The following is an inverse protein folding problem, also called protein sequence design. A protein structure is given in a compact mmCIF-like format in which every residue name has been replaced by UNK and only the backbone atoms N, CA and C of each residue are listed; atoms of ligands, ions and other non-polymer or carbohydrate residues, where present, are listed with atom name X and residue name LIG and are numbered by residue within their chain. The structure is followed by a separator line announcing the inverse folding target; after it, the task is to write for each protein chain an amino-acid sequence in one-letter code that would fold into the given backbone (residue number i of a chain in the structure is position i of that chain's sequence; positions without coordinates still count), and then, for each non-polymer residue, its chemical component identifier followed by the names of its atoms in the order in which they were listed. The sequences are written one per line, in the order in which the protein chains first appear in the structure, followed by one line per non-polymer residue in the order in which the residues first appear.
data_IF_132132776968
#
_entry.id   IF_132132776968
#
_cell.length_a   1.000
_cell.length_b   1.000
_cell.length_c   1.000
_cell.angle_alpha   90.00
_cell.angle_beta   90.00
_cell.angle_gamma   90.00
#
_symmetry.space_group_name_H-M   'P 1'
#
loop_
_entity.id
_entity.type
_entity.pdbx_description
1 polymer ?
#
# COMPACT_ATOMS: atom_id res chain seq x y z
N UNK A 1 -68.62 71.69 13.38
CA UNK A 1 -68.14 72.42 14.24
C UNK A 1 -67.88 74.22 13.75
N UNK A 2 -68.98 74.56 13.48
CA UNK A 2 -68.83 76.35 13.06
C UNK A 2 -67.70 77.17 14.15
N UNK A 3 -66.30 77.23 13.57
CA UNK A 3 -65.50 78.23 13.98
C UNK A 3 -66.46 79.94 14.28
N UNK A 4 -67.31 80.57 15.69
CA UNK A 4 -67.33 81.37 15.16
C UNK A 4 -66.57 82.65 14.64
N UNK A 5 -66.35 83.32 14.04
CA UNK A 5 -65.45 84.10 13.52
C UNK A 5 -65.41 85.42 14.07
N UNK A 6 -66.89 85.52 14.40
CA UNK A 6 -66.87 87.32 15.14
C UNK A 6 -66.25 87.18 16.85
N UNK A 7 -66.43 85.99 17.06
CA UNK A 7 -65.77 86.01 18.83
C UNK A 7 -64.53 86.00 18.83
N UNK A 8 -63.52 85.50 18.22
CA UNK A 8 -62.05 85.80 17.32
C UNK A 8 -62.14 87.02 17.41
N UNK A 9 -62.47 88.10 16.36
CA UNK A 9 -62.44 89.30 16.02
C UNK A 9 -62.10 90.10 17.37
N UNK A 10 -63.15 89.95 18.18
CA UNK A 10 -63.27 90.67 19.29
C UNK A 10 -62.08 90.45 20.41
N UNK A 11 -61.59 89.20 20.37
CA UNK A 11 -60.41 88.55 21.22
C UNK A 11 -59.25 89.12 20.93
N UNK A 12 -59.77 88.88 19.81
CA UNK A 12 -57.74 89.60 18.57
C UNK A 12 -57.98 91.16 19.04
N UNK A 13 -58.84 91.90 19.46
CA UNK A 13 -58.65 93.46 19.60
C UNK A 13 -58.25 93.83 21.12
N UNK A 14 -58.76 93.00 21.61
CA UNK A 14 -58.63 92.90 23.40
C UNK A 14 -57.50 93.06 23.73
N UNK A 15 -56.43 91.72 23.14
CA UNK A 15 -55.15 91.21 23.62
C UNK A 15 -54.68 90.91 22.66
N UNK A 16 -54.09 91.09 21.58
CA UNK A 16 -53.18 91.29 20.49
C UNK A 16 -51.86 90.14 20.73
N UNK A 17 -51.12 90.53 21.69
CA UNK A 17 -49.96 89.82 22.56
C UNK A 17 -50.20 88.45 23.05
N UNK A 18 -51.31 87.95 23.66
CA UNK A 18 -51.73 86.46 23.48
C UNK A 18 -51.94 85.50 22.04
N UNK A 19 -52.13 86.17 20.97
CA UNK A 19 -52.87 85.72 19.70
C UNK A 19 -51.33 85.72 18.90
N UNK A 20 -50.46 86.47 19.22
CA UNK A 20 -49.26 86.79 18.31
C UNK A 20 -48.45 85.39 19.72
N UNK A 21 -48.39 85.03 20.77
CA UNK A 21 -47.48 84.19 21.35
C UNK A 21 -48.29 82.84 21.39
N UNK A 22 -49.43 82.34 20.65
CA UNK A 22 -50.34 81.32 20.21
C UNK A 22 -49.83 81.05 18.56
N UNK A 23 -49.90 81.90 17.48
CA UNK A 23 -49.29 81.99 16.69
C UNK A 23 -47.87 81.44 16.68
N UNK A 24 -47.33 81.91 17.29
CA UNK A 24 -45.70 81.93 17.70
C UNK A 24 -45.33 80.67 17.84
N UNK A 25 -46.12 79.69 18.71
CA UNK A 25 -45.97 78.90 19.54
C UNK A 25 -46.85 77.14 18.97
N UNK A 26 -46.97 77.73 18.18
CA UNK A 26 -47.61 77.01 16.88
C UNK A 26 -47.00 76.39 16.04
N UNK A 27 -46.13 78.13 15.22
CA UNK A 27 -45.34 77.75 14.04
C UNK A 27 -44.18 76.86 14.84
N UNK A 28 -43.85 77.42 16.09
CA UNK A 28 -42.28 76.87 16.32
C UNK A 28 -42.73 75.50 16.83
N UNK A 29 -43.83 74.49 17.14
CA UNK A 29 -43.86 73.68 17.60
C UNK A 29 -44.06 72.37 16.22
N UNK A 30 -44.51 73.31 15.70
CA UNK A 30 -44.75 72.61 14.39
C UNK A 30 -43.19 72.51 13.21
N UNK A 31 -42.49 73.56 13.58
CA UNK A 31 -41.09 73.58 12.66
C UNK A 31 -40.27 72.32 13.50
N UNK A 32 -40.66 72.47 14.99
CA UNK A 32 -39.38 71.36 15.65
C UNK A 32 -40.11 69.85 15.29
N UNK A 33 -41.36 69.86 14.99
CA UNK A 33 -41.85 68.52 15.04
C UNK A 33 -41.40 67.73 13.33
N UNK A 34 -41.94 68.38 12.68
CA UNK A 34 -42.01 68.23 11.00
C UNK A 34 -40.09 68.72 10.47
N UNK A 35 -39.16 69.94 11.13
CA UNK A 35 -37.93 70.29 10.79
C UNK A 35 -37.19 69.36 11.27
N UNK A 36 -37.04 68.62 11.85
CA UNK A 36 -36.23 67.39 12.94
C UNK A 36 -36.25 66.08 12.14
N UNK A 37 -37.17 65.91 10.98
CA UNK A 37 -36.66 65.02 10.24
C UNK A 37 -35.01 64.81 9.70
N UNK A 38 -34.29 64.42 10.72
CA UNK A 38 -33.16 63.94 9.92
C UNK A 38 -32.61 62.56 9.08
N UNK A 39 -33.87 62.66 7.81
CA UNK A 39 -33.37 61.79 7.23
C UNK A 39 -32.72 61.98 6.12
N UNK A 40 -31.27 61.42 6.39
CA UNK A 40 -30.43 61.16 5.08
C UNK A 40 -29.92 60.40 4.11
N UNK A 41 -30.61 60.89 3.51
CA UNK A 41 -30.94 59.86 2.40
C UNK A 41 -29.34 59.07 1.43
N UNK A 42 -28.75 58.99 2.13
CA UNK A 42 -27.14 58.67 2.15
C UNK A 42 -27.20 57.86 3.67
N UNK A 43 -27.24 56.60 3.01
CA UNK A 43 -26.95 55.01 4.16
C UNK A 43 -26.34 54.52 3.48
N UNK A 44 -24.93 54.33 3.92
CA UNK A 44 -23.60 53.55 3.61
C UNK A 44 -23.70 52.09 4.03
N UNK A 45 -23.74 50.88 2.71
CA UNK A 45 -23.83 49.96 3.09
C UNK A 45 -22.56 49.79 4.04
N UNK A 46 -22.43 49.44 5.03
CA UNK A 46 -20.74 48.64 5.82
C UNK A 46 -20.83 46.77 5.44
N UNK A 47 -20.89 46.32 4.91
CA UNK A 47 -20.85 45.21 4.28
C UNK A 47 -18.99 44.23 4.78
N UNK A 48 -19.25 43.23 5.34
CA UNK A 48 -17.84 42.20 5.00
C UNK A 48 -17.91 41.92 4.03
N UNK A 49 -16.37 41.85 3.34
CA UNK A 49 -16.26 41.85 2.08
C UNK A 49 -15.35 40.73 2.24
N UNK A 50 -15.44 39.32 1.86
CA UNK A 50 -14.33 38.66 2.01
C UNK A 50 -14.10 38.00 0.44
N UNK A 51 -12.62 37.92 0.36
CA UNK A 51 -11.94 37.70 -1.45
C UNK A 51 -11.97 35.80 -1.14
N UNK A 52 -12.95 35.35 -2.01
CA UNK A 52 -12.71 33.77 -2.22
C UNK A 52 -11.84 33.52 -3.33
N UNK A 53 -10.91 32.34 -3.33
CA UNK A 53 -10.30 32.65 -4.46
C UNK A 53 -10.02 31.12 -4.91
N UNK A 54 -9.63 30.82 -5.95
CA UNK A 54 -9.63 29.35 -6.41
C UNK A 54 -7.87 29.25 -6.18
N UNK A 55 -7.86 27.67 -5.24
CA UNK A 55 -6.43 27.13 -5.43
C UNK A 55 -5.79 26.51 -6.62
N UNK A 56 -6.48 26.52 -7.73
CA UNK A 56 -6.06 26.24 -8.91
C UNK A 56 -6.29 27.59 -9.94
N UNK A 57 -5.48 27.86 -10.80
CA UNK A 57 -5.47 28.77 -11.86
C UNK A 57 -6.31 28.28 -12.70
N UNK A 58 -6.95 28.86 -13.67
CA UNK A 58 -7.56 28.74 -14.95
C UNK A 58 -8.99 29.68 -14.93
N UNK A 59 -10.00 29.56 -15.84
CA UNK A 59 -10.90 30.38 -16.23
C UNK A 59 -12.01 29.88 -15.70
N UNK A 60 -12.65 31.24 -14.75
CA UNK A 60 -13.81 30.47 -14.03
C UNK A 60 -15.17 30.48 -14.51
N UNK A 61 -15.69 29.34 -14.38
CA UNK A 61 -17.17 29.42 -15.35
C UNK A 61 -18.66 29.20 -14.02
N UNK A 62 -19.18 30.17 -13.80
CA UNK A 62 -20.07 30.80 -12.94
C UNK A 62 -21.30 29.59 -13.14
N UNK A 63 -21.91 28.91 -12.30
CA UNK A 63 -22.54 27.96 -11.97
C UNK A 63 -24.00 29.07 -12.40
N UNK A 64 -25.16 27.92 -13.38
CA UNK A 64 -26.33 28.61 -14.54
C UNK A 64 -26.97 29.89 -12.65
N UNK A 65 -27.55 30.77 -13.12
CA UNK A 65 -28.16 31.25 -11.99
C UNK A 65 -27.55 31.48 -10.65
N UNK A 66 -26.14 31.94 -11.14
CA UNK A 66 -25.05 32.65 -9.62
C UNK A 66 -24.82 34.17 -10.43
N UNK A 67 -25.14 35.13 -9.80
CA UNK A 67 -25.50 36.45 -10.39
C UNK A 67 -24.72 37.60 -8.86
N UNK A 68 -23.97 38.38 -9.72
CA UNK A 68 -24.00 40.08 -8.65
C UNK A 68 -24.45 39.90 -7.70
N UNK A 69 -24.60 40.37 -6.16
CA UNK A 69 -25.95 40.75 -5.84
C UNK A 69 -26.81 39.24 -4.89
N UNK A 70 -26.63 38.40 -5.33
CA UNK A 70 -27.39 36.88 -4.60
C UNK A 70 -26.91 36.14 -3.31
N UNK A 71 -27.55 36.13 -2.68
CA UNK A 71 -27.53 35.40 -1.43
C UNK A 71 -27.29 34.18 -1.53
N UNK A 72 -26.05 33.49 -1.23
CA UNK A 72 -25.44 32.15 -1.50
C UNK A 72 -25.01 31.69 0.02
N UNK A 73 -25.12 30.41 0.15
CA UNK A 73 -25.45 29.86 1.24
C UNK A 73 -23.93 29.42 1.65
N UNK A 74 -22.78 29.10 3.01
CA UNK A 74 -22.18 28.35 3.30
C UNK A 74 -22.31 27.07 1.93
N UNK A 75 -20.69 26.97 1.62
CA UNK A 75 -20.48 25.69 0.79
C UNK A 75 -21.44 25.36 -0.09
N UNK A 76 -22.28 26.50 -0.72
CA UNK A 76 -22.81 26.39 -2.14
C UNK A 76 -22.33 26.50 -3.33
N UNK A 77 -22.08 25.54 -4.22
CA UNK A 77 -21.33 25.91 -5.27
C UNK A 77 -21.31 26.84 -6.33
N UNK A 78 -20.48 28.24 -6.28
CA UNK A 78 -20.62 29.19 -6.99
C UNK A 78 -20.59 28.88 -8.83
N UNK A 79 -19.56 28.23 -9.03
CA UNK A 79 -18.69 27.85 -10.38
C UNK A 79 -17.81 26.94 -10.61
N UNK A 80 -16.98 26.40 -11.13
CA UNK A 80 -16.13 25.35 -11.59
C UNK A 80 -15.12 26.33 -12.52
N UNK A 81 -13.97 25.74 -11.59
CA UNK A 81 -12.69 26.65 -12.82
C UNK A 81 -12.10 25.24 -13.86
N UNK A 82 -12.16 26.04 -14.75
CA UNK A 82 -12.03 24.85 -16.52
C UNK A 82 -10.07 25.28 -15.74
N UNK A 83 -9.30 24.59 -15.42
CA UNK A 83 -8.64 24.63 -15.26
C UNK A 83 -7.74 23.28 -16.62
N UNK A 84 -6.72 23.68 -17.49
CA UNK A 84 -6.08 23.22 -17.90
C UNK A 84 -4.77 22.82 -17.34
N UNK A 85 -4.13 21.82 -17.31
CA UNK A 85 -4.03 20.42 -17.82
C UNK A 85 -4.07 19.39 -16.86
N UNK A 86 -4.51 19.56 -15.76
CA UNK A 86 -4.78 18.80 -14.41
C UNK A 86 -5.61 17.01 -15.15
N UNK A 87 -6.38 17.41 -16.32
CA UNK A 87 -7.07 15.93 -16.69
C UNK A 87 -5.79 15.25 -17.67
N UNK A 88 -5.02 16.06 -18.48
CA UNK A 88 -3.86 15.38 -19.10
C UNK A 88 -2.97 14.77 -17.79
N UNK A 89 -2.75 15.27 -16.94
CA UNK A 89 -1.95 15.20 -15.77
C UNK A 89 -2.94 13.42 -15.10
N UNK A 90 -4.17 13.61 -15.11
CA UNK A 90 -4.11 12.31 -14.26
C UNK A 90 -4.74 11.23 -15.43
N UNK A 91 -5.12 11.18 -16.45
CA UNK A 91 -4.37 10.15 -17.90
C UNK A 91 -3.38 9.85 -17.29
N UNK A 92 -2.38 10.76 -17.79
CA UNK A 92 -1.10 9.80 -17.58
C UNK A 92 -0.27 9.49 -16.57
N UNK A 93 -0.68 9.50 -15.59
CA UNK A 93 -0.97 8.95 -14.17
C UNK A 93 -1.66 7.86 -14.04
N UNK A 94 -2.54 7.79 -14.65
CA UNK A 94 -3.25 6.11 -14.66
C UNK A 94 -2.90 4.94 -15.80
N UNK A 95 -2.39 6.01 -16.82
CA UNK A 95 -1.58 4.72 -17.70
C UNK A 95 -0.09 4.46 -16.87
N UNK A 96 0.43 5.27 -16.06
CA UNK A 96 2.00 4.53 -15.74
C UNK A 96 0.98 3.84 -14.31
N UNK A 97 0.26 4.01 -13.50
CA UNK A 97 -0.36 3.05 -12.60
C UNK A 97 -0.68 1.99 -12.90
N UNK A 98 -1.37 1.64 -14.52
CA UNK A 98 -1.55 0.95 -14.99
C UNK A 98 -0.64 -0.09 -15.67
N UNK A 99 0.40 0.51 -16.11
CA UNK A 99 1.93 0.30 -16.82
C UNK A 99 2.14 -0.95 -15.47
N UNK A 100 2.25 -0.20 -13.94
CA UNK A 100 3.27 -0.60 -13.06
C UNK A 100 2.45 -1.59 -12.62
N UNK A 101 1.34 -2.00 -12.46
CA UNK A 101 -0.17 -3.10 -12.01
C UNK A 101 0.88 -4.29 -12.69
N UNK A 102 0.73 -3.96 -14.47
CA UNK A 102 1.16 -4.93 -14.95
C UNK A 102 2.70 -5.33 -14.94
N UNK A 103 3.20 -4.95 -14.76
CA UNK A 103 5.01 -5.07 -13.88
C UNK A 103 5.09 -5.75 -12.74
N UNK A 104 4.49 -5.47 -11.85
CA UNK A 104 4.19 -6.44 -10.94
C UNK A 104 3.30 -7.56 -10.70
N UNK A 105 2.43 -7.66 -11.33
CA UNK A 105 1.73 -9.03 -12.43
C UNK A 105 3.26 -9.92 -12.88
N UNK A 106 3.72 -9.49 -13.79
CA UNK A 106 4.71 -9.97 -14.66
C UNK A 106 5.99 -10.50 -13.72
N UNK A 107 6.07 -9.57 -12.73
CA UNK A 107 7.54 -10.38 -11.29
C UNK A 107 6.63 -11.26 -11.08
N UNK A 108 5.47 -10.83 -10.30
CA UNK A 108 5.26 -12.07 -9.32
C UNK A 108 4.65 -13.59 -10.10
N UNK A 109 4.44 -13.86 -11.48
CA UNK A 109 4.31 -14.73 -12.03
C UNK A 109 5.83 -15.29 -12.24
N UNK A 110 6.98 -14.70 -12.62
CA UNK A 110 8.37 -14.89 -12.35
C UNK A 110 8.85 -15.65 -10.85
N UNK A 111 8.29 -14.85 -9.70
CA UNK A 111 8.55 -15.48 -8.73
C UNK A 111 8.25 -16.77 -8.06
N UNK A 112 6.45 -16.65 -8.54
CA UNK A 112 5.96 -18.30 -8.32
C UNK A 112 6.66 -19.51 -9.65
N UNK A 113 7.57 -18.71 -10.72
CA UNK A 113 8.01 -20.00 -11.66
C UNK A 113 9.35 -20.10 -11.07
N UNK A 114 10.17 -19.43 -10.44
CA UNK A 114 11.36 -19.38 -9.30
C UNK A 114 10.60 -20.26 -8.64
N UNK A 115 10.30 -20.13 -7.54
CA UNK A 115 9.65 -20.96 -6.57
C UNK A 115 9.89 -22.72 -7.04
N UNK A 116 8.81 -22.92 -7.79
CA UNK A 116 8.64 -23.75 -8.09
C UNK A 116 9.70 -24.73 -9.00
N UNK A 117 10.75 -24.10 -9.41
CA UNK A 117 12.03 -24.72 -10.16
C UNK A 117 12.77 -25.04 -9.08
N UNK A 118 12.86 -23.93 -7.65
CA UNK A 118 13.38 -24.27 -6.49
C UNK A 118 13.24 -25.48 -5.66
N UNK A 119 11.73 -25.39 -5.67
CA UNK A 119 11.11 -27.00 -5.12
C UNK A 119 11.50 -28.01 -5.74
N UNK A 120 11.71 -28.51 -7.19
CA UNK A 120 11.88 -29.20 -7.85
C UNK A 120 13.27 -29.87 -7.76
N UNK A 121 14.04 -28.39 -8.10
CA UNK A 121 15.93 -28.92 -7.65
C UNK A 121 15.97 -29.37 -6.14
N UNK A 122 15.28 -28.83 -5.01
CA UNK A 122 15.52 -29.51 -3.66
C UNK A 122 15.06 -31.01 -3.80
N UNK A 123 14.25 -31.45 -3.92
CA UNK A 123 14.03 -32.28 -4.06
C UNK A 123 14.70 -33.83 -5.23
N UNK A 124 14.96 -33.27 -6.50
CA UNK A 124 16.11 -33.89 -6.94
C UNK A 124 17.20 -34.19 -6.42
N UNK A 125 17.38 -32.70 -5.45
CA UNK A 125 19.06 -33.11 -4.65
C UNK A 125 19.24 -34.16 -4.04
N UNK A 126 17.93 -33.97 -2.79
CA UNK A 126 17.56 -35.05 -1.73
C UNK A 126 17.40 -36.42 -2.37
N UNK A 127 16.96 -36.89 -3.46
CA UNK A 127 17.09 -37.99 -4.40
C UNK A 127 18.44 -38.27 -4.52
N UNK A 128 19.45 -37.09 -5.49
CA UNK A 128 20.54 -37.88 -5.99
C UNK A 128 21.49 -38.08 -4.23
N UNK A 129 20.90 -37.65 -3.01
CA UNK A 129 21.83 -37.75 -1.94
C UNK A 129 21.43 -39.19 -1.57
N UNK A 130 20.03 -39.35 -1.24
CA UNK A 130 19.76 -41.00 -1.19
C UNK A 130 20.21 -41.95 -1.97
N UNK A 131 20.20 -41.89 -3.68
CA UNK A 131 20.92 -42.59 -4.42
C UNK A 131 21.54 -43.01 -4.24
N UNK A 132 23.01 -41.82 -3.60
CA UNK A 132 24.08 -41.96 -3.56
C UNK A 132 24.65 -43.03 -2.73
N UNK A 133 24.05 -42.42 -1.20
CA UNK A 133 24.11 -42.93 0.21
C UNK A 133 24.03 -44.50 -0.40
N UNK A 134 22.78 -45.36 -1.10
CA UNK A 134 22.82 -46.44 -1.49
C UNK A 134 23.85 -47.59 -2.40
N UNK A 135 24.30 -46.61 -3.48
CA UNK A 135 25.30 -46.61 -3.99
C UNK A 135 26.82 -46.98 -2.68
N UNK A 136 26.91 -46.41 -2.63
CA UNK A 136 28.04 -46.33 -1.50
C UNK A 136 27.80 -47.47 -0.32
N UNK A 137 26.67 -47.86 -0.27
CA UNK A 137 26.27 -48.88 1.03
C UNK A 137 26.44 -50.49 0.09
N UNK A 138 25.98 -50.32 -0.72
CA UNK A 138 26.45 -51.98 -2.05
C UNK A 138 27.19 -51.73 -2.39
N UNK A 139 28.24 -51.21 -2.69
CA UNK A 139 29.35 -50.90 -2.93
C UNK A 139 30.59 -51.47 -1.96
N UNK A 140 30.22 -50.91 -0.93
CA UNK A 140 31.12 -51.64 0.75
C UNK A 140 30.82 -52.86 1.00
N UNK A 141 29.30 -53.74 0.50
CA UNK A 141 28.98 -54.80 0.73
C UNK A 141 29.25 -55.65 -0.26
N UNK A 142 29.84 -55.35 -1.65
CA UNK A 142 30.36 -55.73 -2.46
C UNK A 142 32.26 -56.10 -1.95
N UNK A 143 32.36 -54.54 -2.17
CA UNK A 143 33.78 -55.14 -2.01
C UNK A 143 33.96 -56.07 -0.35
N UNK A 144 33.39 -56.22 0.98
CA UNK A 144 33.48 -57.52 1.60
C UNK A 144 32.93 -58.75 1.33
N UNK A 145 32.38 -58.79 0.33
CA UNK A 145 31.71 -60.15 -0.40
C UNK A 145 32.86 -60.59 -0.86
N UNK A 146 33.91 -59.74 -1.77
CA UNK A 146 34.80 -60.22 -2.50
C UNK A 146 36.17 -60.62 -1.51
N UNK A 147 36.72 -59.51 -0.83
CA UNK A 147 37.73 -59.85 0.63
C UNK A 147 36.88 -61.18 1.49
N UNK A 148 35.86 -61.73 1.88
CA UNK A 148 35.42 -62.54 2.03
C UNK A 148 36.05 -63.88 1.20
N UNK A 149 35.63 -64.08 0.00
CA UNK A 149 35.60 -64.43 -0.73
C UNK A 149 37.43 -65.23 -1.45
N UNK A 150 38.42 -63.75 -1.47
CA UNK A 150 39.59 -63.88 -1.80
C UNK A 150 40.36 -64.52 -0.04
N UNK A 151 39.40 -64.22 0.62
CA UNK A 151 39.71 -64.69 2.00
C UNK A 151 40.01 -66.07 2.43
N UNK A 152 38.65 -66.75 1.59
CA UNK A 152 38.72 -68.47 1.50
C UNK A 152 39.50 -68.99 0.47
N UNK A 153 39.75 -68.27 -0.24
CA UNK A 153 40.21 -68.73 -1.76
C UNK A 153 42.11 -69.10 -0.71
N UNK A 154 42.46 -68.13 -0.19
CA UNK A 154 43.81 -67.66 0.13
C UNK A 154 44.05 -68.90 1.36
N UNK A 155 42.88 -69.32 2.02
CA UNK A 155 42.73 -70.43 3.32
C UNK A 155 43.07 -71.70 2.48
N UNK A 156 42.14 -71.97 1.59
CA UNK A 156 41.95 -73.23 0.60
C UNK A 156 43.24 -73.61 -0.17
N UNK A 157 44.15 -72.49 -0.72
CA UNK A 157 45.33 -72.62 -1.19
C UNK A 157 46.33 -72.87 0.00
N UNK A 158 46.41 -72.34 1.19
CA UNK A 158 47.24 -72.81 2.06
C UNK A 158 47.07 -74.32 2.61
N UNK A 159 46.07 -74.75 2.73
CA UNK A 159 45.46 -75.95 3.46
C UNK A 159 46.12 -77.28 2.24
N UNK A 160 45.51 -77.06 0.70
CA UNK A 160 46.23 -77.52 -0.40
C UNK A 160 47.63 -77.71 -0.38
N UNK A 161 48.40 -76.72 0.24
CA UNK A 161 49.85 -76.74 -0.02
C UNK A 161 50.24 -77.45 1.51
N UNK A 162 49.98 -77.56 2.41
CA UNK A 162 50.13 -78.17 3.63
C UNK A 162 49.83 -79.70 3.73
N UNK A 163 48.97 -79.76 2.61
CA UNK A 163 48.16 -81.22 2.90
C UNK A 163 49.09 -81.53 1.95
N UNK A 164 49.93 -81.20 0.45
CA UNK A 164 50.79 -81.53 -0.44
C UNK A 164 52.45 -81.58 0.75
N UNK A 165 52.67 -80.97 1.31
CA UNK A 165 54.14 -81.18 2.17
C UNK A 165 53.68 -82.16 3.16
N UNK A 166 52.76 -82.94 3.56
CA UNK A 166 52.19 -83.62 4.34
C UNK A 166 52.84 -84.96 3.50
N UNK A 167 52.04 -85.08 2.81
CA UNK A 167 51.95 -86.39 1.50
C UNK A 167 53.78 -86.31 1.15
N UNK A 168 54.29 -85.31 0.62
CA UNK A 168 55.24 -85.36 0.55
C UNK A 168 56.39 -86.13 1.61
N UNK A 169 56.35 -85.48 2.88
CA UNK A 169 56.72 -86.09 4.42
C UNK A 169 56.42 -87.50 4.23
N UNK A 170 54.91 -87.86 4.14
CA UNK A 170 54.81 -89.20 3.94
C UNK A 170 55.25 -90.38 3.50
N UNK A 171 55.32 -89.87 2.29
CA UNK A 171 56.19 -90.73 1.32
C UNK A 171 57.75 -90.68 1.85
N UNK A 172 58.17 -89.39 2.09
CA UNK A 172 60.25 -89.84 2.26
C UNK A 172 59.76 -90.74 3.59
N UNK A 173 59.16 -90.75 4.94
CA UNK A 173 59.03 -91.85 5.66
C UNK A 173 59.04 -92.74 5.91
N UNK A 174 58.19 -93.48 4.89
CA UNK A 174 57.68 -94.46 4.35
C UNK A 174 59.37 -95.11 3.72
N UNK A 175 59.37 -94.46 2.33
CA UNK A 175 60.78 -95.01 2.26
C UNK A 175 61.69 -95.30 2.90
N UNK A 176 62.30 -94.14 4.20
CA UNK A 176 63.13 -94.69 4.62
C UNK A 176 63.12 -95.22 5.91
N UNK A 177 61.60 -95.65 6.35
CA UNK A 177 61.60 -96.94 7.21
C UNK A 177 61.64 -98.32 6.16
N UNK A 178 61.18 -98.10 5.19
CA UNK A 178 61.46 -99.45 4.41
C UNK A 178 62.82 -99.68 3.91
N UNK A 179 63.84 -98.56 3.77
CA UNK A 179 65.28 -98.91 3.75
C UNK A 179 65.81 -99.00 4.94
N UNK A 180 65.31 -98.75 5.94
CA UNK A 180 65.70 -99.34 7.75
C UNK A 180 65.44 -100.33 7.44
N UNK A 181 64.38 -101.06 7.28
CA UNK A 181 64.11 -102.32 7.92
C UNK A 181 64.71 -103.60 6.83
N UNK A 182 65.37 -103.29 5.62
CA UNK A 182 65.71 -103.93 4.56
C UNK A 182 67.81 -103.79 5.52
N UNK A 183 67.34 -103.31 5.83
CA UNK A 183 69.32 -103.51 6.29
C UNK A 183 69.88 -103.73 8.08
N UNK A 184 68.21 -103.84 8.70
CA UNK A 184 67.81 -104.43 9.93
C UNK A 184 67.06 -105.91 10.27
N UNK A 185 66.74 -105.95 8.73
CA UNK A 185 66.22 -107.73 8.82
C UNK A 185 67.23 -108.85 7.97
N UNK A 186 68.70 -108.62 8.30
CA UNK A 186 70.02 -109.46 7.87
C UNK A 186 70.98 -109.58 8.75
#
# INVERSE_FOLDING_TARGET
MDINIKKIWIAVTKHPFKLVAVIFFISFFSFYIYGYDNSSKEAFINARVARILSPTQGTLNFSHGILPGQHVAKNQMIGSVLAAPANDQIIQLTAQYNELDIQIAVVKEQITGLEKRLAIYKTQQEQYISESEVQRKLELNQAKSILLQLRNELKAIDEKTRDFVLIIFSIFYLIGTSIVSIFFSN
#
